data_IF_732067114993
#
_entry.id   IF_732067114993
#
_cell.length_a   1.000
_cell.length_b   1.000
_cell.length_c   1.000
_cell.angle_alpha   90.00
_cell.angle_beta   90.00
_cell.angle_gamma   90.00
#
_symmetry.space_group_name_H-M   'P 1'
#
loop_
_entity.id
_entity.type
_entity.pdbx_description
1 polymer ?
#
# COMPACT_ATOMS: atom_id res chain seq x y z
N UNK A 1 4.61 22.80 31.11
CA UNK A 1 4.35 20.83 31.02
C UNK A 1 3.29 20.07 30.88
N UNK A 2 2.10 19.79 30.22
CA UNK A 2 1.54 18.84 30.71
C UNK A 2 1.28 17.14 31.46
N UNK A 3 1.44 17.09 32.35
CA UNK A 3 1.61 15.09 32.54
C UNK A 3 0.32 14.62 31.99
N UNK A 4 -0.69 14.94 31.25
CA UNK A 4 -2.15 14.48 30.67
C UNK A 4 -1.97 15.60 29.25
N UNK A 5 -1.19 15.04 27.87
CA UNK A 5 -1.45 16.31 26.20
C UNK A 5 -2.56 15.09 26.60
N UNK A 6 -3.00 16.25 25.45
CA UNK A 6 -4.32 15.74 24.31
C UNK A 6 -3.98 16.05 23.12
N UNK A 7 -4.07 15.09 22.44
CA UNK A 7 -3.81 15.36 20.80
C UNK A 7 -5.36 15.77 19.98
N UNK A 8 -6.10 14.75 20.09
CA UNK A 8 -7.36 14.66 19.47
C UNK A 8 -7.12 14.38 17.67
N UNK A 9 -6.12 13.61 17.41
CA UNK A 9 -5.63 13.69 15.83
C UNK A 9 -6.14 12.42 15.58
N UNK A 10 -6.67 12.65 14.24
CA UNK A 10 -6.72 11.27 13.46
C UNK A 10 -5.85 11.14 12.34
N UNK A 11 -5.20 9.97 12.32
CA UNK A 11 -4.75 9.34 11.10
C UNK A 11 -5.11 7.82 10.49
N UNK A 12 -4.99 7.77 9.15
CA UNK A 12 -5.94 7.00 8.59
C UNK A 12 -4.91 6.38 7.54
N UNK A 13 -4.56 4.74 8.12
CA UNK A 13 -3.27 3.91 7.69
C UNK A 13 -3.73 3.00 6.57
N UNK A 14 -3.59 2.34 5.63
CA UNK A 14 -3.74 1.36 4.74
C UNK A 14 -2.76 0.14 5.15
N UNK A 15 -3.96 -0.71 6.10
CA UNK A 15 -3.05 -2.29 6.53
C UNK A 15 -3.55 -3.13 5.33
N UNK A 16 -2.30 -4.00 4.80
CA UNK A 16 -2.87 -4.80 4.35
C UNK A 16 -1.76 -6.19 5.19
N UNK A 17 -2.44 -6.87 4.81
CA UNK A 17 -2.04 -8.41 6.00
C UNK A 17 -0.57 -9.27 5.87
N UNK A 18 -0.16 -8.44 4.74
CA UNK A 18 1.27 -9.10 4.37
C UNK A 18 2.67 -8.72 4.89
N UNK A 19 2.47 -7.88 6.11
CA UNK A 19 3.27 -6.96 6.89
C UNK A 19 2.52 -7.31 8.45
N UNK A 20 3.95 -6.92 9.17
CA UNK A 20 3.70 -7.48 10.55
C UNK A 20 2.45 -6.31 10.89
N UNK A 21 1.44 -7.31 11.78
CA UNK A 21 0.37 -6.92 12.01
C UNK A 21 0.21 -5.96 12.97
N UNK A 22 1.29 -5.46 13.76
CA UNK A 22 1.54 -4.69 14.76
C UNK A 22 1.88 -3.43 14.53
N UNK A 23 0.68 -2.29 14.88
CA UNK A 23 0.90 -0.93 14.65
C UNK A 23 1.33 -0.35 16.08
N UNK A 24 3.09 -0.03 15.69
CA UNK A 24 4.01 0.57 16.79
C UNK A 24 3.84 1.74 16.95
N UNK A 25 3.82 2.52 18.59
CA UNK A 25 3.83 3.33 18.63
C UNK A 25 4.74 4.21 19.43
N UNK A 26 5.05 5.31 19.46
CA UNK A 26 6.23 5.28 20.36
C UNK A 26 5.78 7.39 20.72
N UNK A 27 5.88 7.08 21.87
CA UNK A 27 5.79 9.14 22.75
C UNK A 27 7.08 9.15 22.83
N UNK A 28 6.86 10.66 22.40
CA UNK A 28 8.52 11.59 22.01
C UNK A 28 8.31 12.60 23.01
N UNK A 29 8.87 13.55 24.10
CA UNK A 29 9.03 14.62 24.34
C UNK A 29 10.19 15.68 23.20
N UNK A 30 9.93 16.39 23.22
CA UNK A 30 10.53 17.42 22.57
C UNK A 30 10.82 18.74 23.14
N UNK A 31 11.99 18.81 23.80
CA UNK A 31 12.35 19.91 24.43
C UNK A 31 12.70 21.20 23.58
N UNK A 32 12.96 22.78 23.88
CA UNK A 32 12.65 23.79 23.87
C UNK A 32 14.25 23.75 23.14
N UNK A 33 14.95 23.05 23.48
CA UNK A 33 17.20 22.96 23.63
C UNK A 33 17.28 21.61 22.55
N UNK A 34 16.33 21.04 21.63
CA UNK A 34 16.16 20.58 20.52
C UNK A 34 16.90 18.81 21.06
N UNK A 35 16.82 19.01 22.14
CA UNK A 35 16.89 17.46 22.64
C UNK A 35 15.30 16.70 23.12
N UNK A 36 15.46 15.46 22.21
CA UNK A 36 14.35 14.45 22.06
C UNK A 36 14.55 13.23 22.84
N UNK A 37 13.72 13.21 23.74
CA UNK A 37 13.58 12.23 24.88
C UNK A 37 12.50 10.79 24.49
N UNK A 38 12.68 9.94 24.21
CA UNK A 38 11.53 9.25 24.01
C UNK A 38 11.02 8.74 25.74
N UNK A 39 9.36 9.09 25.46
CA UNK A 39 8.97 8.63 27.12
C UNK A 39 8.31 7.54 26.73
N UNK A 40 8.13 6.47 25.97
CA UNK A 40 7.80 5.06 26.00
C UNK A 40 7.56 4.72 24.16
N UNK A 41 6.95 3.13 24.47
CA UNK A 41 6.62 2.79 23.87
C UNK A 41 5.39 1.60 23.50
N UNK A 42 4.46 1.54 22.65
CA UNK A 42 3.47 0.74 22.86
C UNK A 42 3.04 0.01 21.50
N UNK A 43 2.56 -1.48 21.76
CA UNK A 43 1.84 -1.87 20.24
C UNK A 43 0.80 -2.27 20.37
N UNK A 44 0.28 -2.40 19.45
CA UNK A 44 -1.18 -3.09 19.37
C UNK A 44 -1.39 -4.13 17.89
N UNK A 45 -1.52 -5.19 18.04
CA UNK A 45 -2.03 -6.14 17.08
C UNK A 45 -3.44 -6.06 16.53
N UNK A 46 -3.14 -5.33 15.23
CA UNK A 46 -4.32 -5.51 14.47
C UNK A 46 -5.07 -6.41 14.43
N UNK A 47 -4.92 -7.16 14.12
CA UNK A 47 -5.61 -8.76 13.84
C UNK A 47 -6.55 -8.89 15.02
N UNK A 48 -6.40 -8.87 16.18
CA UNK A 48 -6.71 -9.17 18.11
C UNK A 48 -8.08 -8.00 17.46
N UNK A 49 -8.11 -6.84 16.76
CA UNK A 49 -9.07 -5.93 16.83
C UNK A 49 -10.62 -5.71 16.14
N UNK A 50 -11.85 -6.37 16.38
CA UNK A 50 -12.71 -6.75 16.12
C UNK A 50 -12.77 -5.39 14.84
N UNK A 51 -13.60 -6.04 13.54
CA UNK A 51 -13.59 -4.99 12.21
C UNK A 51 -14.63 -4.20 12.49
N UNK A 52 -15.14 -3.67 11.51
CA UNK A 52 -16.27 -2.63 11.57
C UNK A 52 -16.97 -1.85 12.88
N UNK A 53 -15.99 -2.03 13.79
CA UNK A 53 -16.49 -0.71 14.77
C UNK A 53 -15.27 -0.09 15.38
N UNK A 54 -15.21 0.66 16.31
CA UNK A 54 -14.45 1.68 16.76
C UNK A 54 -14.04 0.80 17.95
N UNK A 55 -12.50 0.54 18.29
CA UNK A 55 -12.05 0.34 19.25
C UNK A 55 -11.50 1.12 20.13
N UNK A 56 -11.47 1.17 22.13
CA UNK A 56 -10.86 2.50 22.60
C UNK A 56 -10.42 1.20 23.61
N UNK A 57 -8.55 1.87 22.60
CA UNK A 57 -7.21 1.32 23.46
C UNK A 57 -6.73 1.78 24.43
N UNK A 58 -6.96 1.60 25.60
CA UNK A 58 -5.63 2.29 26.91
C UNK A 58 -4.22 1.27 26.83
N UNK A 59 -3.49 1.65 26.28
CA UNK A 59 -2.17 0.71 25.80
C UNK A 59 -1.24 1.33 27.22
N UNK A 60 -0.50 0.80 27.98
CA UNK A 60 0.71 1.67 29.06
C UNK A 60 2.08 1.67 27.93
N UNK A 61 2.46 2.23 28.01
CA UNK A 61 3.41 2.88 27.67
C UNK A 61 4.67 1.81 28.42
N UNK A 62 5.73 1.15 27.63
CA UNK A 62 6.80 0.64 28.02
C UNK A 62 7.67 1.48 28.97
N UNK A 63 8.48 1.06 29.76
CA UNK A 63 9.45 1.62 30.87
C UNK A 63 8.67 3.04 31.62
N UNK A 64 7.70 3.36 31.12
CA UNK A 64 7.61 4.64 32.14
C UNK A 64 6.16 4.61 32.31
N UNK A 65 5.75 5.04 33.61
CA UNK A 65 4.33 4.86 34.60
C UNK A 65 3.01 5.46 33.57
N UNK A 66 3.14 5.84 32.41
CA UNK A 66 2.08 6.63 31.07
C UNK A 66 1.07 5.06 30.51
N UNK A 67 -0.28 5.83 30.37
CA UNK A 67 -0.60 5.38 29.30
C UNK A 67 -1.18 5.78 28.08
N UNK A 68 -1.61 5.43 26.95
CA UNK A 68 -2.09 6.27 25.48
C UNK A 68 -3.22 5.81 25.44
N UNK A 69 -4.47 7.02 25.33
CA UNK A 69 -5.87 6.41 24.86
C UNK A 69 -5.79 6.73 23.37
N UNK A 70 -6.19 5.75 22.70
CA UNK A 70 -6.31 6.06 21.07
C UNK A 70 -7.65 5.04 20.90
N UNK A 71 -8.08 5.78 19.50
CA UNK A 71 -9.57 5.16 19.23
C UNK A 71 -8.98 4.09 17.91
N UNK A 72 -8.77 3.01 17.52
CA UNK A 72 -8.68 2.34 16.36
C UNK A 72 -9.97 1.75 15.82
N UNK A 73 -10.46 2.01 14.65
CA UNK A 73 -11.32 1.50 13.65
C UNK A 73 -10.54 0.75 12.61
N UNK A 74 -10.46 -0.71 12.45
CA UNK A 74 -10.48 -1.54 11.60
C UNK A 74 -11.39 -1.50 10.55
N UNK A 75 -11.43 -1.14 9.34
CA UNK A 75 -12.54 -1.26 7.86
C UNK A 75 -12.08 -1.94 6.79
N UNK A 76 -12.26 -2.90 6.22
CA UNK A 76 -12.11 -3.22 5.12
C UNK A 76 -12.35 -1.84 4.25
N UNK A 77 -11.13 -1.53 3.64
CA UNK A 77 -10.67 -0.49 2.56
C UNK A 77 -10.27 -1.12 1.20
N UNK A 78 -11.06 -0.56 0.05
CA UNK A 78 -10.72 -0.86 -1.51
C UNK A 78 -9.58 0.45 -1.42
N UNK A 79 -8.73 -0.05 -0.87
CA UNK A 79 -7.18 0.66 -1.64
C UNK A 79 -6.54 -0.27 -2.64
N UNK A 80 -5.58 0.57 -3.10
CA UNK A 80 -4.56 0.05 -4.17
C UNK A 80 -3.54 -0.34 -2.98
N UNK A 81 -3.29 -1.29 -3.52
CA UNK A 81 -2.18 -2.20 -2.72
C UNK A 81 -0.48 -2.68 -3.82
N UNK A 82 0.77 -2.61 -3.57
CA UNK A 82 1.55 -3.92 -3.39
C UNK A 82 2.21 -4.57 -3.22
N UNK A 83 2.17 -6.13 -3.35
CA UNK A 83 2.94 -7.47 -3.09
C UNK A 83 3.40 -7.88 -3.67
N UNK A 84 4.13 -8.82 -3.37
CA UNK A 84 5.55 -10.27 -3.54
C UNK A 84 4.57 -10.77 -4.20
N UNK A 85 5.21 -11.50 -5.54
CA UNK A 85 4.91 -12.23 -6.22
C UNK A 85 4.52 -13.71 -5.68
N UNK A 86 4.53 -13.83 -4.77
CA UNK A 86 3.90 -15.23 -3.54
C UNK A 86 2.98 -14.99 -2.96
N UNK A 87 2.93 -13.90 -2.91
CA UNK A 87 1.57 -13.46 -2.50
C UNK A 87 0.60 -12.67 -3.22
N UNK A 88 -0.49 -13.60 -3.83
CA UNK A 88 -1.33 -13.40 -4.52
C UNK A 88 -2.25 -13.30 -4.35
N UNK A 89 -3.33 -12.75 -4.02
CA UNK A 89 -4.83 -12.76 -3.15
C UNK A 89 -5.77 -13.36 -4.25
N UNK A 90 -5.69 -13.46 -5.58
CA UNK A 90 -6.01 -14.54 -6.74
C UNK A 90 -5.66 -16.01 -6.80
N UNK A 91 -4.41 -15.98 -6.07
CA UNK A 91 -3.86 -18.01 -5.80
C UNK A 91 -4.47 -18.10 -4.77
N UNK A 92 -4.84 -17.60 -4.10
CA UNK A 92 -5.30 -18.76 -2.34
C UNK A 92 -6.63 -18.77 -3.14
N UNK A 93 -6.91 -20.48 -3.02
CA UNK A 93 -8.27 -21.12 -3.25
C UNK A 93 -9.35 -20.66 -2.16
N UNK A 94 -9.38 -20.25 -0.71
CA UNK A 94 -10.19 -19.48 0.09
C UNK A 94 -10.39 -18.29 0.15
N UNK A 95 -9.26 -17.59 -0.69
CA UNK A 95 -9.64 -16.03 -1.02
C UNK A 95 -10.31 -16.08 -2.30
N UNK A 96 -10.36 -17.04 -2.85
CA UNK A 96 -11.37 -17.53 -4.32
C UNK A 96 -12.46 -17.32 -3.85
N UNK A 97 -12.76 -18.19 -2.95
CA UNK A 97 -14.14 -18.33 -2.57
C UNK A 97 -14.75 -17.27 -1.81
N UNK A 98 -13.80 -16.95 -0.83
CA UNK A 98 -14.11 -15.12 -0.23
C UNK A 98 -14.94 -14.43 -1.61
N UNK A 99 -13.65 -14.07 -2.15
CA UNK A 99 -14.19 -13.31 -3.69
C UNK A 99 -15.55 -13.46 -4.51
N UNK A 100 -15.79 -14.63 -4.59
CA UNK A 100 -17.00 -15.45 -5.43
C UNK A 100 -18.15 -15.41 -4.81
N UNK A 101 -18.03 -15.21 -3.25
CA UNK A 101 -18.96 -15.09 -2.26
C UNK A 101 -19.42 -13.60 -2.03
N UNK A 102 -18.52 -12.52 -2.13
CA UNK A 102 -18.46 -11.13 -1.60
C UNK A 102 -19.36 -10.60 -3.44
N UNK A 103 -18.67 -10.95 -4.21
CA UNK A 103 -19.54 -10.56 -5.85
C UNK A 103 -20.78 -11.40 -6.36
N UNK A 104 -20.75 -12.34 -5.27
CA UNK A 104 -22.32 -13.23 -6.18
C UNK A 104 -23.02 -12.39 -5.85
N UNK A 105 -24.35 -12.44 -6.98
CA UNK A 105 -25.63 -11.87 -6.96
C UNK A 105 -26.52 -11.47 -5.84
N UNK A 106 -26.72 -12.19 -4.91
CA UNK A 106 -27.40 -12.02 -3.39
C UNK A 106 -26.56 -10.89 -2.75
N UNK A 107 -25.29 -10.45 -3.11
CA UNK A 107 -24.19 -9.67 -2.32
C UNK A 107 -24.15 -8.54 -3.32
N UNK A 108 -24.06 -8.31 -4.31
CA UNK A 108 -23.91 -7.67 -5.11
C UNK A 108 -24.68 -6.21 -5.33
N UNK A 109 -25.90 -6.34 -4.93
CA UNK A 109 -26.99 -5.57 -4.79
C UNK A 109 -27.21 -4.59 -3.04
N UNK A 110 -25.84 -4.81 -2.59
CA UNK A 110 -25.41 -4.32 -0.51
C UNK A 110 -24.41 -3.10 -1.13
N UNK A 111 -23.59 -3.82 -2.03
CA UNK A 111 -22.64 -2.54 -2.22
C UNK A 111 -22.66 -2.23 -3.87
N UNK A 112 -23.39 -1.43 -4.48
CA UNK A 112 -23.19 -1.07 -5.93
C UNK A 112 -22.08 -0.61 -6.25
N UNK A 113 -21.08 0.66 -5.50
CA UNK A 113 -20.18 0.79 -5.51
C UNK A 113 -18.62 -0.13 -5.45
N UNK A 114 -18.76 -1.52 -4.91
CA UNK A 114 -18.28 -2.68 -5.00
C UNK A 114 -18.30 -3.19 -6.47
N UNK A 115 -17.23 -2.49 -7.30
CA UNK A 115 -17.30 -3.37 -8.81
C UNK A 115 -16.18 -4.13 -8.84
N UNK A 116 -15.54 -3.86 -7.93
CA UNK A 116 -14.52 -4.86 -8.06
C UNK A 116 -12.98 -4.57 -7.53
N UNK A 117 -12.11 -5.32 -8.49
CA UNK A 117 -10.26 -4.96 -8.11
C UNK A 117 -9.87 -5.54 -9.21
N UNK A 118 -8.41 -5.10 -9.98
CA UNK A 118 -7.77 -5.55 -11.17
C UNK A 118 -6.70 -6.27 -9.62
N UNK A 119 -5.67 -7.01 -10.39
CA UNK A 119 -4.59 -7.31 -9.71
C UNK A 119 -3.52 -7.84 -11.31
N UNK A 120 -3.04 -6.96 -11.30
CA UNK A 120 -1.55 -6.86 -11.96
C UNK A 120 -0.48 -7.42 -11.80
N UNK A 121 -0.03 -8.19 -12.11
CA UNK A 121 1.72 -8.60 -12.22
C UNK A 121 2.53 -8.49 -13.06
N UNK A 122 3.46 -7.22 -12.06
CA UNK A 122 4.50 -7.09 -13.06
C UNK A 122 6.05 -7.77 -12.62
N UNK A 123 6.26 -8.65 -13.63
CA UNK A 123 7.07 -9.62 -13.64
C UNK A 123 8.57 -8.94 -13.89
N UNK A 124 9.03 -9.08 -15.45
CA UNK A 124 10.11 -8.57 -16.30
C UNK A 124 9.93 -7.50 -17.60
N UNK A 125 10.66 -6.95 -17.72
CA UNK A 125 10.86 -5.97 -18.83
C UNK A 125 12.21 -6.75 -19.35
N UNK A 126 12.13 -6.53 -21.34
CA UNK A 126 13.92 -7.25 -21.76
C UNK A 126 13.65 -6.07 -23.07
N UNK A 127 14.93 -6.16 -23.14
CA UNK A 127 15.86 -5.46 -24.50
C UNK A 127 15.05 -3.91 -23.90
N UNK A 128 14.98 -3.30 -23.01
CA UNK A 128 15.17 -1.70 -22.75
C UNK A 128 16.14 -0.90 -23.39
N UNK A 129 15.67 0.37 -24.62
CA UNK A 129 16.50 1.15 -24.54
C UNK A 129 17.56 2.25 -23.50
N UNK A 130 18.77 1.76 -24.20
CA UNK A 130 19.83 2.51 -23.33
C UNK A 130 20.05 3.55 -23.28
N UNK A 131 19.16 4.77 -21.75
CA UNK A 131 18.92 5.88 -21.61
C UNK A 131 20.71 6.29 -21.37
N UNK A 132 21.61 5.94 -20.12
CA UNK A 132 22.47 6.10 -19.69
C UNK A 132 23.71 6.20 -20.27
N UNK A 133 24.90 7.01 -20.51
CA UNK A 133 26.08 7.14 -21.11
C UNK A 133 26.49 5.75 -20.72
N UNK A 134 26.18 5.35 -19.32
CA UNK A 134 26.78 3.69 -19.47
C UNK A 134 26.25 2.20 -20.19
N UNK A 135 25.61 2.79 -21.68
CA UNK A 135 24.82 1.77 -22.04
C UNK A 135 23.97 1.34 -21.51
N UNK A 136 23.33 1.55 -20.14
CA UNK A 136 22.41 0.95 -19.73
C UNK A 136 21.41 1.18 -19.21
N UNK A 137 20.28 1.25 -18.65
CA UNK A 137 19.09 2.12 -17.70
C UNK A 137 19.09 1.45 -16.44
N UNK A 138 18.56 2.60 -15.00
CA UNK A 138 18.00 1.92 -13.94
C UNK A 138 16.51 1.97 -14.02
N UNK A 139 15.58 1.01 -14.62
CA UNK A 139 14.58 1.30 -14.75
C UNK A 139 13.39 0.83 -13.82
N UNK A 140 12.21 1.61 -14.32
CA UNK A 140 11.22 1.34 -12.69
C UNK A 140 9.76 1.59 -13.74
N UNK A 141 8.98 0.92 -13.01
CA UNK A 141 7.41 0.76 -13.64
C UNK A 141 6.55 1.92 -13.07
N UNK A 142 5.95 2.57 -13.80
CA UNK A 142 4.29 3.11 -13.26
C UNK A 142 2.98 2.86 -13.86
N UNK A 143 2.44 2.00 -12.46
CA UNK A 143 1.16 1.63 -12.85
C UNK A 143 -0.06 2.81 -12.47
N UNK A 144 -0.60 3.05 -13.38
CA UNK A 144 -1.89 4.21 -13.09
C UNK A 144 -3.24 3.17 -13.49
N UNK A 145 -4.32 3.65 -12.77
CA UNK A 145 -5.38 3.30 -12.96
C UNK A 145 -6.50 4.38 -12.11
N UNK A 146 -7.12 5.21 -13.38
CA UNK A 146 -7.91 6.31 -13.09
C UNK A 146 -7.13 7.21 -12.37
N UNK A 147 -7.76 7.86 -10.72
CA UNK A 147 -6.27 8.63 -10.20
C UNK A 147 -5.69 7.79 -9.19
N UNK A 148 -5.51 6.36 -9.38
CA UNK A 148 -4.40 5.83 -8.68
C UNK A 148 -2.99 5.26 -9.35
N UNK A 149 -2.45 5.86 -8.58
CA UNK A 149 -0.96 5.58 -8.93
C UNK A 149 0.10 5.11 -7.89
N UNK A 150 0.91 3.72 -8.66
CA UNK A 150 1.83 2.53 -7.87
C UNK A 150 2.66 2.65 -8.75
N UNK A 151 4.04 2.50 -7.99
CA UNK A 151 5.23 1.96 -8.77
C UNK A 151 6.23 1.48 -8.72
N UNK A 152 7.02 0.64 -8.87
CA UNK A 152 8.07 -0.79 -8.73
C UNK A 152 9.21 -0.11 -8.36
N UNK A 153 9.86 -0.55 -7.37
CA UNK A 153 11.21 -0.30 -7.48
C UNK A 153 12.27 -0.52 -8.44
N UNK A 154 13.61 0.66 -8.22
CA UNK A 154 14.35 0.87 -9.95
C UNK A 154 15.12 -0.40 -9.88
N UNK A 155 14.96 -0.93 -10.33
CA UNK A 155 16.60 -1.99 -11.23
C UNK A 155 18.00 -0.89 -11.77
N UNK A 156 18.55 -1.18 -10.62
CA UNK A 156 19.94 -0.32 -11.57
C UNK A 156 20.56 -0.96 -12.28
N UNK A 157 21.28 -0.49 -13.51
CA UNK A 157 22.03 -0.84 -14.42
C UNK A 157 21.82 -2.20 -15.43
N UNK A 158 20.36 -2.80 -15.46
CA UNK A 158 19.64 -2.85 -16.36
C UNK A 158 19.03 -3.14 -17.35
N UNK A 159 19.13 -3.46 -18.78
CA UNK A 159 18.16 -3.31 -19.58
C UNK A 159 17.08 -4.31 -19.89
N UNK A 160 16.91 -5.20 -18.46
CA UNK A 160 16.39 -6.63 -18.54
C UNK A 160 16.00 -6.92 -16.73
N UNK A 161 15.23 -5.45 -16.73
CA UNK A 161 15.08 -5.59 -15.64
C UNK A 161 14.00 -6.84 -14.87
N UNK A 162 14.16 -6.93 -13.36
CA UNK A 162 13.09 -8.22 -12.97
C UNK A 162 12.21 -7.61 -12.02
N UNK A 163 11.23 -7.07 -11.75
CA UNK A 163 10.61 -6.58 -10.25
C UNK A 163 10.06 -7.45 -9.56
N UNK A 164 9.18 -8.62 -10.44
CA UNK A 164 8.10 -9.53 -9.96
C UNK A 164 7.11 -8.84 -8.71
N UNK A 165 6.48 -8.30 -8.85
CA UNK A 165 5.46 -7.46 -7.81
C UNK A 165 4.35 -7.65 -8.47
N UNK A 166 2.82 -7.46 -7.52
CA UNK A 166 1.89 -7.44 -7.73
C UNK A 166 1.07 -6.36 -7.33
N UNK A 167 0.26 -6.08 -8.19
CA UNK A 167 -0.50 -4.78 -7.62
C UNK A 167 -1.55 -4.69 -7.62
N UNK A 168 -2.45 -4.11 -6.82
CA UNK A 168 -4.42 -4.56 -6.85
C UNK A 168 -4.91 -2.76 -6.99
N UNK A 169 -5.37 -2.97 -7.51
CA UNK A 169 -6.50 -1.80 -7.87
C UNK A 169 -8.18 -1.85 -7.93
N UNK A 170 -8.62 -0.78 -7.13
CA UNK A 170 -9.54 -0.74 -6.85
C UNK A 170 -10.57 -0.09 -8.03
N UNK A 171 -11.58 -1.01 -8.77
CA UNK A 171 -12.50 -0.37 -9.98
C UNK A 171 -13.43 0.21 -10.00
N UNK A 172 -12.88 1.57 -10.05
CA UNK A 172 -13.88 2.85 -9.59
C UNK A 172 -15.32 2.71 -10.89
N UNK A 173 -14.24 2.73 -12.36
CA UNK A 173 -15.27 2.32 -13.58
C UNK A 173 -14.24 1.73 -14.20
N UNK A 174 -15.55 0.87 -15.09
CA UNK A 174 -14.81 -0.53 -15.89
C UNK A 174 -14.58 0.24 -16.99
N UNK A 175 -15.04 1.56 -17.46
CA UNK A 175 -14.06 2.16 -18.55
C UNK A 175 -12.52 2.56 -18.74
N UNK A 176 -12.65 1.87 -17.31
CA UNK A 176 -10.81 2.88 -16.65
C UNK A 176 -9.81 2.20 -17.78
N UNK A 177 -9.01 2.93 -17.80
CA UNK A 177 -7.75 2.05 -19.09
C UNK A 177 -6.74 1.86 -17.77
N UNK A 178 -5.89 1.06 -17.49
CA UNK A 178 -4.75 0.62 -17.06
C UNK A 178 -3.58 1.47 -17.81
N UNK A 179 -3.07 1.97 -17.53
CA UNK A 179 -1.54 2.06 -18.46
C UNK A 179 -0.51 2.10 -17.37
N UNK A 180 0.54 1.67 -18.59
CA UNK A 180 1.79 1.15 -17.08
C UNK A 180 2.70 1.66 -17.80
N UNK A 181 3.61 2.39 -17.33
CA UNK A 181 4.91 3.29 -18.02
C UNK A 181 6.33 2.87 -17.52
N UNK A 182 7.29 2.41 -18.10
CA UNK A 182 8.55 2.67 -17.76
C UNK A 182 9.31 3.50 -17.78
N UNK A 183 10.06 3.86 -17.01
CA UNK A 183 11.18 4.94 -17.02
C UNK A 183 12.16 5.06 -16.72
N UNK A 184 13.62 5.29 -16.52
CA UNK A 184 14.69 5.59 -16.20
C UNK A 184 15.08 6.43 -15.39
N UNK A 185 15.72 5.97 -13.85
CA UNK A 185 15.85 6.54 -13.04
C UNK A 185 17.20 7.24 -13.00
N UNK A 186 18.00 8.76 -13.12
CA UNK A 186 18.43 9.41 -13.94
C UNK A 186 18.74 10.22 -12.26
N UNK A 187 18.78 9.62 -11.10
CA UNK A 187 19.36 10.21 -9.62
C UNK A 187 18.42 11.57 -9.23
N UNK A 188 19.18 12.89 -9.90
CA UNK A 188 18.77 14.24 -9.65
C UNK A 188 18.03 14.39 -10.42
N UNK A 189 18.11 14.04 -11.91
CA UNK A 189 17.38 14.71 -12.92
C UNK A 189 15.72 14.03 -12.99
N UNK A 190 14.65 14.27 -14.35
CA UNK A 190 13.43 13.71 -14.40
C UNK A 190 13.67 12.59 -14.63
N UNK A 191 12.79 11.36 -14.69
CA UNK A 191 12.75 9.90 -15.37
C UNK A 191 12.43 9.99 -16.57
N UNK A 192 13.52 9.71 -17.59
CA UNK A 192 13.57 9.46 -18.98
C UNK A 192 12.32 8.20 -19.05
N UNK A 193 11.46 8.50 -20.46
CA UNK A 193 10.88 7.74 -20.86
C UNK A 193 11.22 6.64 -21.68
N UNK A 194 10.67 5.33 -21.44
CA UNK A 194 11.24 4.14 -21.66
C UNK A 194 10.22 3.72 -22.53
N UNK A 195 9.13 3.79 -22.44
CA UNK A 195 7.90 2.69 -23.11
C UNK A 195 6.61 3.11 -22.59
N UNK A 196 5.70 3.03 -23.03
CA UNK A 196 4.14 2.95 -22.53
C UNK A 196 3.04 1.82 -22.95
N UNK A 197 1.95 0.87 -22.11
CA UNK A 197 0.99 0.46 -22.56
C UNK A 197 -0.23 1.16 -22.25
N UNK A 198 -1.20 0.52 -22.32
CA UNK A 198 -2.36 1.25 -22.23
C UNK A 198 -3.44 -0.36 -22.48
N UNK A 199 -3.92 -0.73 -21.40
CA UNK A 199 -4.72 -1.62 -21.42
C UNK A 199 -6.29 -1.22 -21.10
N UNK A 200 -7.40 -1.07 -22.10
CA UNK A 200 -8.34 -1.11 -21.63
C UNK A 200 -9.30 -1.85 -20.86
N UNK A 201 -9.52 -2.21 -19.38
CA UNK A 201 -10.22 -2.79 -18.17
C UNK A 201 -11.37 -3.66 -19.40
N UNK A 202 -12.17 -3.45 -20.24
CA UNK A 202 -12.99 -3.98 -20.54
C UNK A 202 -12.49 -5.16 -21.89
N UNK A 203 -11.17 -4.99 -21.88
CA UNK A 203 -10.48 -5.68 -23.09
C UNK A 203 -9.84 -7.13 -22.03
N UNK A 204 -10.07 -7.25 -21.21
CA UNK A 204 -9.17 -8.00 -20.10
C UNK A 204 -10.74 -9.31 -19.80
#
# INVERSE_FOLDING_TARGET
KSANPQWREQFDFHYFSDRKDILDIEVWRKDYKKHEERLGTCHVDITALPTKQTNCLELPLEKHPGSLLMLIAVAPCTGVSISDLCVCPLGDPNERQQISQRYCMKNSFRDIKDIGFLQVKVLKAVDLMAADFSGKSDPFCVLELGNDMLQTHTVYKNLNPEWNKVFTFPIKDIHDVLEVTVFDEDGDKPPDFLGKVAIPLLSV
#
